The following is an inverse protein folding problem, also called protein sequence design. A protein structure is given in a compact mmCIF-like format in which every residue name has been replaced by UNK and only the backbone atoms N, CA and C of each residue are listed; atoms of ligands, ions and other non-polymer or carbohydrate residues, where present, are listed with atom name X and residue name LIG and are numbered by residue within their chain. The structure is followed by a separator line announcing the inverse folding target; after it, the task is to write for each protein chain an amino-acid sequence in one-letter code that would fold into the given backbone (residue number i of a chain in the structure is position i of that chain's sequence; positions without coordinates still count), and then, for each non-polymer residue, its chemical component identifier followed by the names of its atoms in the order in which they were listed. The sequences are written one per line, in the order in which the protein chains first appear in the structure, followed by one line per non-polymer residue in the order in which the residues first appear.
data_IF_062701138162
#
_entry.id   IF_062701138162
#
_cell.length_a   1.000
_cell.length_b   1.000
_cell.length_c   1.000
_cell.angle_alpha   90.00
_cell.angle_beta   90.00
_cell.angle_gamma   90.00
#
_symmetry.space_group_name_H-M   'P 1'
#
loop_
_entity.id
_entity.type
_entity.pdbx_description
1 polymer ?
#
# COMPACT_ATOMS: atom_id res chain seq x y z
N UNK A 1 -54.01 33.50 -38.21
CA UNK A 1 -53.50 32.71 -37.34
C UNK A 1 -52.58 32.03 -37.95
N UNK A 2 -51.69 31.73 -38.82
CA UNK A 2 -50.49 30.45 -39.76
C UNK A 2 -49.51 31.32 -38.98
N UNK A 3 -49.12 32.35 -39.06
CA UNK A 3 -47.84 33.34 -38.89
C UNK A 3 -47.50 32.75 -37.58
N UNK A 4 -48.15 33.20 -36.30
CA UNK A 4 -48.27 32.94 -35.20
C UNK A 4 -47.27 31.75 -35.03
N UNK A 5 -48.34 30.72 -35.32
CA UNK A 5 -47.81 29.52 -34.95
C UNK A 5 -46.39 28.56 -35.33
N UNK A 6 -46.09 29.13 -37.01
CA UNK A 6 -45.05 29.32 -37.41
C UNK A 6 -44.03 29.56 -36.75
N UNK A 7 -43.94 31.18 -36.21
CA UNK A 7 -42.97 31.69 -34.98
C UNK A 7 -42.82 30.83 -33.86
N UNK A 8 -43.84 30.12 -33.27
CA UNK A 8 -43.63 29.61 -32.15
C UNK A 8 -42.91 28.49 -32.65
N UNK A 9 -42.99 27.75 -33.11
CA UNK A 9 -42.30 26.25 -33.91
C UNK A 9 -41.03 26.57 -33.74
N UNK A 10 -40.77 27.95 -35.16
CA UNK A 10 -39.62 27.81 -35.25
C UNK A 10 -38.91 28.56 -33.83
N UNK A 11 -39.18 29.20 -32.94
CA UNK A 11 -38.36 29.20 -31.38
C UNK A 11 -38.12 28.10 -30.77
N UNK A 12 -39.23 27.43 -30.71
CA UNK A 12 -39.16 26.04 -29.93
C UNK A 12 -38.16 25.43 -30.48
N UNK A 13 -37.60 25.16 -32.17
CA UNK A 13 -36.55 24.33 -32.62
C UNK A 13 -35.28 24.82 -32.51
N UNK A 14 -35.55 26.73 -32.13
CA UNK A 14 -34.10 27.61 -32.26
C UNK A 14 -33.62 26.85 -30.56
N UNK A 15 -34.76 26.98 -29.90
CA UNK A 15 -34.03 26.73 -28.24
C UNK A 15 -33.62 25.28 -27.98
N UNK A 16 -34.28 24.13 -28.57
CA UNK A 16 -33.85 22.79 -28.95
C UNK A 16 -32.27 22.72 -29.07
N UNK A 17 -31.92 23.39 -30.26
CA UNK A 17 -31.10 23.94 -31.36
C UNK A 17 -29.81 24.12 -30.18
N UNK A 18 -30.07 25.26 -29.30
CA UNK A 18 -29.12 25.62 -28.83
C UNK A 18 -29.02 24.87 -26.82
N UNK A 19 -30.21 24.33 -27.06
CA UNK A 19 -29.80 23.25 -25.82
C UNK A 19 -28.53 22.14 -26.34
N UNK A 20 -29.13 21.73 -26.88
CA UNK A 20 -28.06 20.49 -28.34
C UNK A 20 -26.81 20.63 -28.12
N UNK A 21 -27.05 21.69 -28.46
CA UNK A 21 -25.00 22.71 -28.70
C UNK A 21 -24.51 22.98 -27.40
N UNK A 22 -25.37 23.68 -26.19
CA UNK A 22 -24.53 23.96 -25.09
C UNK A 22 -23.83 22.38 -24.67
N UNK A 23 -25.22 21.01 -24.56
CA UNK A 23 -24.99 19.66 -24.31
C UNK A 23 -23.51 19.23 -24.49
N UNK A 24 -23.51 19.61 -26.24
CA UNK A 24 -22.16 19.11 -26.96
C UNK A 24 -20.94 19.66 -26.19
N UNK A 25 -21.18 20.82 -26.07
CA UNK A 25 -19.99 21.61 -25.89
C UNK A 25 -19.60 21.30 -24.27
N UNK A 26 -20.37 20.95 -23.35
CA UNK A 26 -20.16 20.77 -22.46
C UNK A 26 -19.76 18.96 -21.84
N UNK A 27 -20.04 18.50 -23.06
CA UNK A 27 -19.29 17.02 -23.31
C UNK A 27 -17.93 17.41 -23.44
N UNK A 28 -17.86 18.03 -24.63
CA UNK A 28 -16.38 17.97 -25.37
C UNK A 28 -15.28 18.23 -23.88
N UNK A 29 -15.69 19.64 -23.43
CA UNK A 29 -15.09 20.32 -22.05
C UNK A 29 -14.60 18.84 -21.31
N UNK A 30 -15.32 18.46 -20.69
CA UNK A 30 -15.53 17.44 -19.84
C UNK A 30 -13.97 16.18 -20.55
N UNK A 31 -14.66 15.78 -21.65
CA UNK A 31 -13.97 14.59 -22.11
C UNK A 31 -12.22 15.64 -22.35
N UNK A 32 -12.33 16.89 -23.30
CA UNK A 32 -10.83 17.25 -22.53
C UNK A 32 -9.99 17.62 -21.29
N UNK A 33 -10.98 17.91 -20.45
CA UNK A 33 -10.48 18.23 -19.11
C UNK A 33 -9.95 16.65 -18.05
N UNK A 34 -10.88 15.81 -18.66
CA UNK A 34 -10.03 14.12 -18.65
C UNK A 34 -9.22 13.64 -18.88
N UNK A 35 -9.12 14.18 -20.45
CA UNK A 35 -7.60 14.04 -21.11
C UNK A 35 -6.39 14.27 -20.30
N UNK A 36 -6.66 16.05 -19.82
CA UNK A 36 -4.92 16.52 -19.42
C UNK A 36 -5.43 16.13 -18.35
N UNK A 37 -5.92 15.81 -17.15
CA UNK A 37 -5.89 15.54 -15.73
C UNK A 37 -5.45 13.69 -16.03
N UNK A 38 -5.68 13.01 -17.04
CA UNK A 38 -4.80 11.50 -17.16
C UNK A 38 -3.46 12.11 -17.73
N UNK A 39 -3.03 12.88 -18.98
CA UNK A 39 -1.93 13.30 -18.95
C UNK A 39 -1.04 13.64 -17.98
N UNK A 40 -1.44 14.60 -16.81
CA UNK A 40 -1.00 15.53 -16.03
C UNK A 40 -0.97 13.85 -14.55
N UNK A 41 -1.46 13.01 -14.57
CA UNK A 41 -1.17 12.18 -13.72
C UNK A 41 -0.32 11.14 -14.01
N UNK A 42 -0.36 10.82 -15.56
CA UNK A 42 1.28 10.16 -16.03
C UNK A 42 2.19 10.89 -15.84
N UNK A 43 2.34 12.38 -16.20
CA UNK A 43 3.81 13.12 -15.99
C UNK A 43 4.34 13.37 -14.53
N UNK A 44 3.15 13.03 -13.27
CA UNK A 44 3.48 13.03 -12.16
C UNK A 44 3.96 11.90 -11.71
N UNK A 45 2.89 11.18 -11.97
CA UNK A 45 3.60 9.86 -11.97
C UNK A 45 5.21 9.39 -12.17
N UNK A 46 5.96 10.23 -13.27
CA UNK A 46 6.74 9.90 -13.89
C UNK A 46 8.09 10.57 -13.05
N UNK A 47 7.93 12.28 -12.83
CA UNK A 47 8.47 13.44 -12.03
C UNK A 47 8.50 12.72 -10.61
N UNK A 48 7.51 12.60 -10.10
CA UNK A 48 6.95 12.41 -8.16
C UNK A 48 6.82 10.79 -8.22
N UNK A 49 7.22 9.83 -8.64
CA UNK A 49 7.09 8.06 -8.88
C UNK A 49 7.55 7.58 -7.07
N UNK A 50 6.90 6.90 -6.85
CA UNK A 50 6.78 6.19 -5.32
C UNK A 50 8.56 6.03 -5.25
N UNK A 51 8.85 6.45 -4.27
CA UNK A 51 10.08 6.77 -3.26
C UNK A 51 10.48 5.17 -3.50
N UNK A 52 11.45 5.38 -4.16
CA UNK A 52 12.63 4.19 -4.56
C UNK A 52 13.06 3.29 -3.44
N UNK A 53 12.22 2.85 -3.20
CA UNK A 53 13.46 2.03 -1.74
C UNK A 53 14.70 1.47 -2.43
N UNK A 54 15.86 2.27 -2.05
CA UNK A 54 16.92 1.55 -2.96
C UNK A 54 17.39 0.06 -2.31
N UNK A 55 17.77 -0.98 -3.50
CA UNK A 55 18.34 -1.59 -3.13
C UNK A 55 19.61 -1.90 -2.56
N UNK A 56 20.37 -2.26 -1.62
CA UNK A 56 21.68 -2.38 -1.59
C UNK A 56 21.89 -4.31 -1.83
N UNK A 57 23.19 -3.95 -1.53
CA UNK A 57 23.57 -6.10 -1.79
C UNK A 57 23.05 -6.72 -1.31
N UNK A 58 22.27 -7.64 -2.39
CA UNK A 58 21.11 -8.90 -1.95
C UNK A 58 22.15 -9.94 -2.13
N UNK A 59 21.31 -10.63 -0.62
CA UNK A 59 21.47 -11.86 -0.66
C UNK A 59 20.30 -12.58 -0.88
N UNK A 60 20.54 -13.51 -2.27
CA UNK A 60 19.34 -14.67 -2.41
C UNK A 60 19.06 -15.90 -1.23
N UNK A 61 17.77 -16.07 -0.69
CA UNK A 61 17.70 -17.13 0.07
C UNK A 61 16.83 -17.77 -0.18
N UNK A 62 16.30 -19.16 0.04
CA UNK A 62 15.12 -20.44 -0.22
C UNK A 62 14.42 -20.17 0.79
N UNK A 63 13.55 -20.36 1.12
CA UNK A 63 12.73 -20.95 2.18
C UNK A 63 13.09 -20.29 3.09
N UNK A 64 13.02 -18.88 3.90
CA UNK A 64 13.24 -18.29 5.10
C UNK A 64 12.75 -18.66 6.44
N UNK A 65 12.98 -19.13 7.16
CA UNK A 65 12.05 -19.32 8.64
C UNK A 65 11.57 -18.28 8.99
N UNK A 66 10.04 -18.41 9.41
CA UNK A 66 9.40 -16.98 9.75
C UNK A 66 9.45 -17.47 11.21
N UNK A 67 9.68 -16.44 11.92
CA UNK A 67 9.63 -16.79 13.38
C UNK A 67 8.28 -16.04 13.60
N UNK A 68 8.07 -14.78 13.57
CA UNK A 68 7.00 -13.87 13.88
C UNK A 68 6.59 -12.86 12.77
N UNK A 69 6.17 -11.84 12.56
CA UNK A 69 5.28 -11.00 11.80
C UNK A 69 6.48 -9.86 11.60
N UNK A 70 7.37 -9.83 11.97
CA UNK A 70 8.71 -9.07 11.56
C UNK A 70 9.63 -9.32 11.76
N UNK A 71 10.25 -10.62 12.04
CA UNK A 71 11.66 -11.54 11.82
C UNK A 71 11.16 -12.95 11.68
N UNK A 72 12.73 -12.98 10.30
CA UNK A 72 13.02 -14.34 9.90
C UNK A 72 14.02 -14.98 10.71
N UNK A 73 14.14 -16.10 9.72
CA UNK A 73 16.08 -16.61 10.17
C UNK A 73 15.95 -17.56 8.92
N UNK A 74 17.63 -17.37 8.94
CA UNK A 74 17.99 -18.14 7.82
C UNK A 74 20.21 -18.53 8.80
N UNK A 75 19.57 -20.24 8.67
CA UNK A 75 20.36 -20.47 9.88
C UNK A 75 20.30 -19.98 11.56
N UNK A 76 21.22 -19.53 11.69
CA UNK A 76 21.39 -18.93 12.72
C UNK A 76 21.31 -17.80 12.76
N UNK A 77 21.41 -17.18 11.52
CA UNK A 77 21.00 -15.87 11.76
C UNK A 77 19.53 -15.51 11.57
N UNK A 78 19.33 -14.36 12.30
CA UNK A 78 18.55 -13.69 12.78
C UNK A 78 18.29 -12.25 11.71
N UNK A 79 17.08 -12.00 11.38
CA UNK A 79 16.59 -10.80 10.38
C UNK A 79 15.69 -9.69 10.96
N UNK A 80 15.51 -8.90 11.16
CA UNK A 80 14.56 -8.35 11.15
C UNK A 80 13.96 -6.96 10.37
N UNK A 81 12.34 -6.93 9.65
CA UNK A 81 12.20 -6.46 9.08
C UNK A 81 11.84 -4.96 9.09
N UNK A 82 13.00 -3.87 8.64
CA UNK A 82 12.99 -2.37 8.60
C UNK A 82 11.74 -1.88 8.30
N UNK A 83 11.40 -0.99 9.44
CA UNK A 83 10.24 -0.22 8.89
C UNK A 83 8.74 -0.70 9.40
N UNK A 84 8.98 -1.56 10.09
CA UNK A 84 7.55 -2.40 10.64
C UNK A 84 7.87 -2.81 12.31
N UNK A 85 6.74 -2.72 12.97
CA UNK A 85 6.79 -3.94 13.96
C UNK A 85 5.04 -4.46 13.79
N UNK A 86 5.35 -5.75 13.78
CA UNK A 86 4.41 -6.55 13.97
C UNK A 86 3.75 -6.93 15.54
N UNK A 87 2.33 -7.53 15.24
CA UNK A 87 2.10 -7.97 16.94
C UNK A 87 2.32 -8.48 17.24
N UNK A 88 3.20 -8.78 18.13
CA UNK A 88 3.33 -9.92 19.07
C UNK A 88 2.76 -11.26 18.95
N UNK A 89 3.49 -12.44 19.01
CA UNK A 89 2.53 -13.60 19.35
C UNK A 89 1.67 -13.81 20.54
N UNK A 90 1.92 -12.76 21.50
CA UNK A 90 1.23 -12.87 22.66
C UNK A 90 0.11 -12.03 22.65
N UNK A 91 -0.21 -11.31 21.05
CA UNK A 91 -1.44 -9.95 21.36
C UNK A 91 -2.85 -11.08 20.57
N UNK A 92 -2.61 -12.16 20.97
CA UNK A 92 -3.65 -12.94 20.83
C UNK A 92 -3.83 -13.48 19.35
N UNK A 93 -5.21 -13.46 18.75
CA UNK A 93 -5.01 -13.69 17.23
C UNK A 93 -4.16 -12.96 16.27
N UNK A 94 -3.95 -12.06 16.59
CA UNK A 94 -2.98 -10.81 15.91
C UNK A 94 -1.80 -11.47 15.27
N UNK A 95 -1.19 -12.06 16.21
CA UNK A 95 0.27 -12.17 16.45
C UNK A 95 0.65 -13.14 15.60
N UNK A 96 -0.21 -14.69 15.60
CA UNK A 96 -0.38 -15.65 14.54
C UNK A 96 -0.81 -15.34 12.88
N UNK A 97 -2.00 -14.57 13.03
CA UNK A 97 -2.27 -14.04 11.74
C UNK A 97 -1.39 -13.08 11.23
N UNK A 98 -0.51 -11.91 11.61
CA UNK A 98 0.46 -11.38 10.98
C UNK A 98 1.63 -12.55 10.65
N UNK A 99 2.16 -13.08 10.98
CA UNK A 99 3.03 -13.95 11.13
C UNK A 99 2.49 -15.32 9.74
N UNK A 100 1.12 -15.97 9.74
CA UNK A 100 1.06 -16.03 8.78
C UNK A 100 1.03 -15.76 7.33
N UNK A 101 0.44 -14.27 7.10
CA UNK A 101 0.22 -13.35 6.34
C UNK A 101 1.68 -13.28 6.19
N UNK A 102 2.96 -13.28 6.85
CA UNK A 102 4.50 -13.30 5.86
C UNK A 102 4.52 -14.48 5.53
N UNK A 103 4.26 -15.52 5.88
CA UNK A 103 4.63 -16.54 5.70
C UNK A 103 3.74 -16.53 4.00
N UNK A 104 2.77 -16.30 3.81
CA UNK A 104 1.90 -16.36 2.88
C UNK A 104 2.44 -15.39 1.63
N UNK A 105 3.50 -14.22 2.23
CA UNK A 105 3.63 -13.40 1.62
C UNK A 105 5.28 -14.06 0.84
N UNK A 106 5.57 -14.55 1.70
CA UNK A 106 6.91 -15.09 1.31
C UNK A 106 6.59 -16.63 -0.39
N UNK A 107 5.53 -17.74 0.20
CA UNK A 107 4.84 -18.30 -0.68
C UNK A 107 5.86 -19.63 -0.93
N UNK A 108 6.81 -19.62 -0.26
CA UNK A 108 7.58 -20.89 0.24
C UNK A 108 8.57 -20.66 -1.32
N UNK A 109 8.76 -19.36 -2.18
CA UNK A 109 10.18 -18.95 -2.43
C UNK A 109 11.21 -18.41 -1.96
N UNK A 110 11.62 -17.88 -3.02
CA UNK A 110 13.22 -17.56 -2.58
C UNK A 110 12.56 -15.77 -2.62
N UNK A 111 13.57 -14.95 -1.38
CA UNK A 111 13.18 -14.40 -0.99
C UNK A 111 15.06 -13.38 -1.22
N UNK A 112 14.62 -12.07 -1.46
CA UNK A 112 15.88 -10.98 -1.74
C UNK A 112 16.00 -10.08 -0.30
N UNK A 113 17.19 -10.44 0.20
CA UNK A 113 17.42 -9.56 1.21
C UNK A 113 18.73 -8.87 1.47
N UNK A 114 18.19 -7.16 2.02
CA UNK A 114 18.67 -5.61 1.60
C UNK A 114 19.09 -5.51 2.96
N UNK A 115 20.54 -6.38 3.67
CA UNK A 115 21.02 -5.56 4.85
C UNK A 115 21.56 -4.36 4.87
N UNK A 116 20.90 -3.81 6.08
CA UNK A 116 21.47 -2.06 6.34
C UNK A 116 22.37 -2.38 7.69
N UNK A 117 22.01 -2.87 8.31
CA UNK A 117 22.98 -2.97 9.69
C UNK A 117 22.07 -4.23 10.62
N UNK A 118 22.84 -3.74 12.05
CA UNK A 118 22.17 -4.67 12.70
C UNK A 118 21.73 -3.23 14.37
N UNK A 119 20.77 -4.25 15.19
CA UNK A 119 20.24 -3.43 16.24
C UNK A 119 20.71 -3.87 17.58
N UNK A 120 19.78 -3.12 18.86
CA UNK A 120 20.68 -3.67 20.01
C UNK A 120 20.79 -5.23 20.54
N UNK A 121 19.77 -6.13 19.92
CA UNK A 121 19.32 -7.34 19.80
C UNK A 121 20.67 -7.98 18.81
N UNK A 122 21.64 -7.51 18.11
CA UNK A 122 21.92 -8.53 17.24
C UNK A 122 21.22 -8.97 15.95
N UNK A 123 20.46 -8.78 15.84
CA UNK A 123 19.38 -8.54 14.51
C UNK A 123 19.92 -7.87 13.60
N UNK A 124 20.22 -8.59 12.17
CA UNK A 124 19.99 -7.91 10.95
C UNK A 124 18.85 -7.50 10.92
N UNK A 125 18.73 -5.76 10.39
CA UNK A 125 18.30 -5.44 10.01
C UNK A 125 17.90 -5.04 8.70
N UNK A 126 16.98 -5.17 7.71
CA UNK A 126 16.87 -5.34 6.47
C UNK A 126 15.68 -5.38 5.73
N UNK A 127 15.13 -4.80 4.83
CA UNK A 127 14.49 -4.69 3.69
C UNK A 127 14.64 -6.26 2.99
N UNK A 128 13.03 -6.66 3.40
CA UNK A 128 12.92 -8.12 2.02
C UNK A 128 12.18 -7.94 1.00
N UNK A 129 12.10 -8.70 -0.03
CA UNK A 129 11.75 -8.60 -0.80
C UNK A 129 11.25 -9.68 -1.88
N UNK A 130 10.47 -10.32 -2.61
CA UNK A 130 9.66 -11.26 -2.92
C UNK A 130 11.00 -11.49 -4.60
N UNK A 131 11.14 -12.49 -4.99
CA UNK A 131 12.52 -12.44 -6.28
C UNK A 131 11.04 -11.96 -6.96
N UNK A 132 11.85 -11.39 -8.06
CA UNK A 132 11.10 -10.86 -9.39
C UNK A 132 11.03 -12.25 -10.71
N UNK A 133 10.07 -12.06 -11.38
CA UNK A 133 10.31 -13.01 -12.69
C UNK A 133 10.44 -12.14 -13.89
N UNK A 134 11.40 -13.16 -14.74
CA UNK A 134 11.49 -12.42 -15.62
C UNK A 134 12.17 -10.78 -16.41
N UNK A 135 13.16 -10.57 -15.05
CA UNK A 135 13.78 -9.17 -14.73
C UNK A 135 12.83 -8.12 -14.10
N UNK A 136 11.91 -8.43 -13.89
CA UNK A 136 10.65 -7.70 -13.02
C UNK A 136 11.46 -7.18 -12.13
N UNK A 137 11.07 -6.32 -10.80
CA UNK A 137 11.39 -5.97 -9.57
C UNK A 137 9.99 -6.61 -8.27
N UNK A 138 10.83 -7.28 -7.82
CA UNK A 138 10.45 -8.18 -6.34
C UNK A 138 9.63 -7.12 -5.79
N UNK A 139 8.41 -7.57 -5.14
CA UNK A 139 7.84 -6.53 -4.35
C UNK A 139 8.33 -6.52 -2.95
N UNK A 140 8.46 -5.49 -2.23
CA UNK A 140 8.99 -4.98 -1.00
C UNK A 140 7.54 -5.44 0.08
N UNK A 141 8.46 -7.12 0.63
CA UNK A 141 7.43 -7.49 1.21
C UNK A 141 7.59 -6.57 3.09
N UNK A 142 8.28 -5.90 3.15
CA UNK A 142 8.18 -4.89 4.43
C UNK A 142 7.00 -4.16 4.27
N UNK A 143 6.68 -3.24 3.19
CA UNK A 143 5.58 -2.58 3.13
C UNK A 143 4.45 -3.20 2.38
N UNK A 144 4.49 -4.34 1.79
CA UNK A 144 3.22 -5.30 1.61
C UNK A 144 2.35 -5.72 3.30
N UNK A 145 3.20 -6.26 4.59
CA UNK A 145 2.78 -6.11 5.13
C UNK A 145 2.07 -4.94 6.55
N UNK A 146 2.53 -3.68 5.98
CA UNK A 146 1.66 -2.56 6.28
C UNK A 146 0.73 -2.18 5.56
N UNK A 147 0.53 -2.55 3.77
CA UNK A 147 -0.41 -2.33 2.68
C UNK A 147 -1.99 -3.09 3.14
N UNK A 148 -1.66 -4.47 3.58
CA UNK A 148 -2.24 -5.42 3.38
C UNK A 148 -2.55 -5.44 5.45
N UNK A 149 -2.36 -4.75 5.62
CA UNK A 149 -2.79 -4.02 7.51
C UNK A 149 -2.48 -5.57 8.68
N UNK A 150 -0.94 -5.96 8.37
CA UNK A 150 -0.51 -6.99 9.39
C UNK A 150 0.36 -6.67 9.93
N UNK A 151 0.91 -5.26 9.91
CA UNK A 151 2.48 -4.66 10.79
C UNK A 151 1.85 -2.53 10.54
N UNK A 152 2.36 -2.62 11.76
CA UNK A 152 2.64 -1.11 11.86
C UNK A 152 3.70 -0.46 10.89
N UNK A 153 3.19 1.01 10.84
CA UNK A 153 4.98 1.50 10.18
C UNK A 153 5.18 1.83 11.30
N UNK A 154 7.02 1.80 11.91
CA UNK A 154 8.00 2.50 12.81
C UNK A 154 8.37 3.68 12.08
N UNK A 155 8.62 3.62 10.67
CA UNK A 155 9.72 4.52 10.15
C UNK A 155 8.62 5.71 10.19
N UNK A 156 9.10 7.21 10.47
CA UNK A 156 8.93 8.07 10.51
C UNK A 156 8.85 8.84 9.09
N UNK A 157 8.36 8.59 8.30
CA UNK A 157 7.99 9.03 6.97
C UNK A 157 6.66 8.92 6.34
N UNK A 158 6.31 9.84 5.75
CA UNK A 158 4.54 10.08 5.53
C UNK A 158 4.13 9.34 4.64
N UNK A 159 5.77 8.61 3.75
CA UNK A 159 5.02 7.34 3.08
C UNK A 159 4.05 6.14 3.53
N UNK A 160 5.19 6.13 4.50
CA UNK A 160 5.18 4.61 5.28
C UNK A 160 3.33 4.69 6.34
N UNK A 161 3.68 5.70 6.93
CA UNK A 161 2.14 6.27 7.68
C UNK A 161 0.85 6.08 6.82
N UNK A 162 1.11 6.80 5.31
CA UNK A 162 -0.05 6.85 4.13
C UNK A 162 -0.70 5.15 4.19
N UNK A 163 0.28 5.02 3.91
CA UNK A 163 0.02 3.11 3.65
C UNK A 163 -0.54 2.36 5.06
N UNK A 164 0.31 2.62 6.05
CA UNK A 164 -0.74 2.32 7.33
C UNK A 164 -2.39 3.01 7.49
N UNK A 165 -2.65 4.30 7.47
CA UNK A 165 -3.74 5.07 7.01
C UNK A 165 -4.87 4.06 6.30
N UNK A 166 -4.32 3.58 4.97
CA UNK A 166 -4.69 3.48 4.27
C UNK A 166 -5.38 1.81 4.26
N UNK A 167 -4.80 1.18 5.06
CA UNK A 167 -5.05 0.02 5.34
C UNK A 167 -6.07 -0.10 6.77
N UNK A 168 -5.74 0.90 7.71
CA UNK A 168 -6.81 0.70 8.87
C UNK A 168 -8.07 0.91 7.92
N UNK A 169 -8.34 2.61 7.17
CA UNK A 169 -10.00 2.77 6.29
C UNK A 169 -10.37 2.00 6.22
N UNK A 170 -9.36 0.72 5.13
CA UNK A 170 -9.78 -0.91 4.69
C UNK A 170 -10.28 -1.52 5.77
N UNK A 171 -10.20 -1.22 6.56
CA UNK A 171 -9.86 -2.83 7.91
C UNK A 171 -9.46 -3.78 7.68
N UNK A 172 -8.51 -3.40 6.70
CA UNK A 172 -7.66 -4.53 6.17
C UNK A 172 -7.05 -5.53 7.58
N UNK A 173 -6.34 -6.51 7.52
CA UNK A 173 -5.83 -7.57 8.02
C UNK A 173 -6.51 -7.18 9.86
N UNK A 174 -5.15 -7.23 10.35
CA UNK A 174 -5.54 -6.89 12.01
C UNK A 174 -6.26 -5.70 12.59
N UNK A 175 -6.91 -4.54 11.47
CA UNK A 175 -7.63 -3.55 11.80
C UNK A 175 -9.48 -4.44 11.06
N UNK A 176 -8.84 -5.41 10.67
CA UNK A 176 -10.54 -5.65 10.93
C UNK A 176 -11.32 -6.04 12.00
N UNK A 177 -10.72 -6.41 13.42
CA UNK A 177 -11.54 -6.69 14.55
C UNK A 177 -12.24 -5.24 15.34
N UNK A 178 -13.18 -5.72 15.71
CA UNK A 178 -13.94 -4.37 16.70
C UNK A 178 -12.89 -4.57 17.87
N UNK A 179 -12.30 -4.97 18.44
CA UNK A 179 -11.12 -4.85 18.75
C UNK A 179 -9.71 -3.70 18.77
N UNK A 180 -9.65 -2.87 19.53
CA UNK A 180 -8.60 -1.91 19.29
C UNK A 180 -7.38 -2.59 19.98
N UNK A 181 -6.62 -3.39 18.56
CA UNK A 181 -5.21 -3.91 18.79
C UNK A 181 -3.93 -2.51 19.73
N UNK A 182 -3.15 -2.61 20.50
CA UNK A 182 -2.75 -1.92 21.01
C UNK A 182 -1.35 -2.30 19.87
N UNK A 183 -0.07 -1.10 19.95
CA UNK A 183 0.82 -0.93 19.15
C UNK A 183 1.90 -2.05 19.55
N UNK A 184 2.41 -2.86 18.93
CA UNK A 184 3.64 -3.92 19.84
C UNK A 184 4.39 -3.39 21.03
N UNK A 185 5.37 -2.31 21.20
CA UNK A 185 6.12 -1.66 21.71
C UNK A 185 4.66 -1.23 23.06
N UNK A 186 4.00 -0.51 23.21
CA UNK A 186 2.82 -0.27 24.50
C UNK A 186 2.65 -1.97 24.46
N UNK A 187 2.30 -3.01 24.13
CA UNK A 187 1.92 -4.03 24.37
C UNK A 187 2.83 -5.29 25.07
N UNK A 188 4.56 -4.67 24.89
CA UNK A 188 5.69 -5.35 25.56
C UNK A 188 5.69 -4.55 26.82
N UNK A 189 5.71 -3.31 26.76
CA UNK A 189 5.70 -2.36 28.18
C UNK A 189 4.43 -2.60 28.95
N UNK A 190 3.64 -3.48 28.67
CA UNK A 190 1.97 -3.14 29.58
C UNK A 190 2.56 -5.06 30.36
N UNK A 191 3.13 -6.01 29.59
CA UNK A 191 3.86 -7.31 29.42
C UNK A 191 4.97 -7.49 30.91
N UNK A 192 5.64 -5.81 31.19
CA UNK A 192 6.83 -5.63 31.75
C UNK A 192 6.47 -5.67 33.21
N UNK A 193 5.63 -4.99 33.04
CA UNK A 193 4.78 -4.24 34.30
C UNK A 193 3.81 -5.27 35.25
N UNK A 194 3.68 -6.21 34.79
CA UNK A 194 2.42 -7.25 35.01
C UNK A 194 3.39 -8.35 35.59
#
# INVERSE_FOLDING_TARGET
MGTVIGALISLLFLRFALQAVGLMLGTIVRLTLRGIALTVRSIWRLIFGPPVIRRRATACVRNPYVIDGDTIAVGRQRYRLLGIDAPEMSQGEAGPAARAHLIKLIGGGEVEISASGRDCYDRILCDLWSRGANGAEGRHLNLAMVEDGYAFATRDRDFWKRHERRARRRKAGIWASRRRIARPDQHRLRASVA
#
